data_IF_978404328352
#
_entry.id   IF_978404328352
#
_cell.length_a   1.000
_cell.length_b   1.000
_cell.length_c   1.000
_cell.angle_alpha   90.00
_cell.angle_beta   90.00
_cell.angle_gamma   90.00
#
_symmetry.space_group_name_H-M   'P 1'
#
loop_
_entity.id
_entity.type
_entity.pdbx_description
1 polymer ?
2 water ?
#
# COMPACT_ATOMS: atom_id res chain seq x y z
N UNK A 1 15.88 -22.71 8.65
CA UNK A 1 16.86 -21.87 9.32
C UNK A 1 16.69 -20.36 9.05
N UNK A 2 16.67 -20.03 7.77
CA UNK A 2 16.28 -18.71 7.37
C UNK A 2 14.90 -18.94 6.84
N UNK A 3 14.06 -17.97 7.00
CA UNK A 3 12.71 -18.00 6.56
C UNK A 3 12.62 -17.23 5.26
N UNK A 4 11.92 -17.79 4.29
CA UNK A 4 11.71 -17.12 3.03
C UNK A 4 10.27 -16.54 2.82
N UNK A 5 10.21 -15.27 2.49
CA UNK A 5 8.96 -14.52 2.29
C UNK A 5 8.71 -14.20 0.87
N UNK A 6 7.64 -14.71 0.32
CA UNK A 6 7.21 -14.31 -1.01
C UNK A 6 6.51 -12.92 -0.99
N UNK A 7 6.92 -12.03 -1.87
CA UNK A 7 6.31 -10.75 -2.05
C UNK A 7 5.92 -10.52 -3.48
N UNK A 8 4.62 -10.45 -3.71
CA UNK A 8 4.07 -10.14 -5.02
C UNK A 8 4.26 -8.68 -5.43
N UNK A 9 4.31 -8.42 -6.72
CA UNK A 9 4.51 -7.08 -7.20
C UNK A 9 5.71 -6.36 -6.61
N UNK A 10 6.84 -7.02 -6.65
CA UNK A 10 8.04 -6.63 -5.97
C UNK A 10 8.63 -5.28 -6.37
N UNK A 11 8.38 -4.79 -7.54
CA UNK A 11 8.88 -3.49 -7.93
C UNK A 11 8.11 -2.30 -7.37
N UNK A 12 6.98 -2.53 -6.75
CA UNK A 12 6.14 -1.51 -6.22
C UNK A 12 6.76 -0.65 -5.12
N UNK A 13 6.26 0.57 -4.97
CA UNK A 13 6.82 1.49 -4.01
C UNK A 13 6.73 0.93 -2.55
N UNK A 14 5.58 0.47 -2.14
CA UNK A 14 5.40 -0.19 -0.85
C UNK A 14 6.15 -1.52 -0.75
N UNK A 15 6.09 -2.29 -1.80
CA UNK A 15 6.66 -3.57 -1.84
C UNK A 15 8.16 -3.53 -1.61
N UNK A 16 8.80 -2.55 -2.22
CA UNK A 16 10.21 -2.33 -2.09
C UNK A 16 10.55 -1.94 -0.68
N UNK A 17 9.76 -1.10 -0.05
CA UNK A 17 9.93 -0.80 1.33
C UNK A 17 9.74 -2.01 2.25
N UNK A 18 8.76 -2.83 1.96
CA UNK A 18 8.57 -4.03 2.70
C UNK A 18 9.78 -4.98 2.52
N UNK A 19 10.22 -5.13 1.29
CA UNK A 19 11.34 -6.00 0.96
C UNK A 19 12.59 -5.53 1.71
N UNK A 20 12.85 -4.26 1.72
CA UNK A 20 14.01 -3.74 2.38
C UNK A 20 13.95 -4.03 3.88
N UNK A 21 12.80 -3.82 4.48
CA UNK A 21 12.67 -4.07 5.87
C UNK A 21 12.92 -5.54 6.16
N UNK A 22 12.31 -6.40 5.38
CA UNK A 22 12.31 -7.79 5.66
C UNK A 22 13.77 -8.38 5.53
N UNK A 23 14.47 -7.95 4.50
CA UNK A 23 15.83 -8.31 4.27
C UNK A 23 16.69 -7.84 5.43
N UNK A 24 16.36 -6.69 5.99
CA UNK A 24 17.07 -6.13 7.08
C UNK A 24 16.90 -6.96 8.32
N UNK A 25 15.92 -7.82 8.30
CA UNK A 25 15.59 -8.63 9.41
C UNK A 25 16.19 -9.99 9.30
N UNK A 26 16.90 -10.23 8.24
CA UNK A 26 17.43 -11.52 7.94
C UNK A 26 16.56 -12.54 7.21
N UNK A 27 15.36 -12.19 6.78
CA UNK A 27 14.61 -13.08 5.96
C UNK A 27 15.17 -13.11 4.55
N UNK A 28 14.90 -14.15 3.83
CA UNK A 28 15.00 -14.16 2.40
C UNK A 28 13.72 -13.64 1.75
N UNK A 29 13.82 -13.07 0.57
CA UNK A 29 12.66 -12.75 -0.23
C UNK A 29 12.65 -13.42 -1.56
N UNK A 30 11.53 -14.03 -1.89
CA UNK A 30 11.25 -14.38 -3.24
C UNK A 30 10.21 -13.41 -3.82
N UNK A 31 10.62 -12.64 -4.82
CA UNK A 31 9.78 -11.59 -5.36
C UNK A 31 9.16 -11.88 -6.70
N UNK A 32 7.88 -11.62 -6.89
CA UNK A 32 7.31 -11.69 -8.23
C UNK A 32 7.45 -10.38 -9.03
N UNK A 33 7.81 -10.50 -10.27
CA UNK A 33 7.97 -9.39 -11.16
C UNK A 33 7.35 -9.72 -12.49
N UNK A 34 7.01 -8.71 -13.25
CA UNK A 34 6.37 -8.94 -14.51
C UNK A 34 7.32 -9.17 -15.71
N UNK A 35 8.60 -8.98 -15.50
CA UNK A 35 9.61 -9.25 -16.51
C UNK A 35 10.98 -9.53 -15.90
N UNK A 36 11.86 -10.21 -16.63
CA UNK A 36 13.18 -10.54 -16.11
C UNK A 36 14.01 -9.32 -15.79
N UNK A 37 13.93 -8.31 -16.64
CA UNK A 37 14.68 -7.12 -16.47
C UNK A 37 14.27 -6.45 -15.18
N UNK A 38 12.99 -6.47 -14.86
CA UNK A 38 12.56 -5.93 -13.58
C UNK A 38 13.17 -6.67 -12.45
N UNK A 39 13.16 -7.98 -12.54
CA UNK A 39 13.80 -8.79 -11.53
C UNK A 39 15.27 -8.61 -11.38
N UNK A 40 15.97 -8.54 -12.49
CA UNK A 40 17.39 -8.38 -12.48
C UNK A 40 17.76 -7.06 -11.83
N UNK A 41 17.00 -6.03 -12.13
CA UNK A 41 17.19 -4.75 -11.50
C UNK A 41 17.01 -4.86 -10.00
N UNK A 42 15.97 -5.55 -9.54
CA UNK A 42 15.74 -5.75 -8.14
C UNK A 42 16.85 -6.53 -7.46
N UNK A 43 17.35 -7.52 -8.16
CA UNK A 43 18.45 -8.33 -7.71
C UNK A 43 19.72 -7.54 -7.55
N UNK A 44 20.01 -6.70 -8.51
CA UNK A 44 21.14 -5.86 -8.41
C UNK A 44 20.95 -4.95 -7.23
N UNK A 45 19.74 -4.47 -7.00
CA UNK A 45 19.48 -3.66 -5.84
C UNK A 45 19.60 -4.30 -4.46
N UNK A 46 19.09 -5.50 -4.33
CA UNK A 46 18.80 -6.10 -3.07
C UNK A 46 19.66 -7.29 -2.71
N UNK A 47 20.34 -7.85 -3.69
CA UNK A 47 21.40 -8.77 -3.43
C UNK A 47 21.10 -10.22 -3.28
N UNK A 48 21.97 -10.87 -2.57
CA UNK A 48 22.05 -12.29 -2.52
C UNK A 48 20.78 -12.94 -1.95
N UNK A 49 20.16 -12.30 -0.99
CA UNK A 49 18.99 -12.84 -0.32
C UNK A 49 17.70 -12.60 -1.07
N UNK A 50 17.82 -11.98 -2.20
CA UNK A 50 16.71 -11.73 -3.02
C UNK A 50 16.68 -12.58 -4.24
N UNK A 51 15.59 -13.26 -4.46
CA UNK A 51 15.35 -13.97 -5.68
C UNK A 51 14.02 -13.52 -6.27
N UNK A 52 13.78 -13.82 -7.52
CA UNK A 52 12.60 -13.42 -8.20
C UNK A 52 11.98 -14.47 -9.11
N UNK A 53 10.72 -14.30 -9.41
CA UNK A 53 10.03 -15.09 -10.40
C UNK A 53 9.18 -14.20 -11.27
N UNK A 54 9.01 -14.56 -12.50
CA UNK A 54 8.26 -13.76 -13.40
C UNK A 54 6.81 -14.23 -13.43
N UNK A 55 5.93 -13.33 -13.05
CA UNK A 55 4.52 -13.52 -13.19
C UNK A 55 3.93 -12.31 -13.86
N UNK A 56 3.62 -12.48 -15.12
CA UNK A 56 3.14 -11.43 -15.98
C UNK A 56 1.73 -10.90 -15.78
N UNK A 57 0.80 -11.81 -15.60
CA UNK A 57 -0.56 -11.45 -15.41
C UNK A 57 -1.00 -11.99 -14.07
N UNK A 58 -1.10 -11.11 -13.12
CA UNK A 58 -1.52 -11.49 -11.81
C UNK A 58 -2.90 -12.05 -11.62
N UNK A 59 -3.86 -11.64 -12.39
CA UNK A 59 -5.21 -12.06 -12.23
C UNK A 59 -5.59 -13.33 -12.97
N UNK A 60 -4.65 -13.92 -13.67
CA UNK A 60 -4.90 -15.15 -14.38
C UNK A 60 -4.96 -16.34 -13.42
N UNK A 61 -5.87 -17.25 -13.70
CA UNK A 61 -5.93 -18.44 -12.90
C UNK A 61 -4.62 -19.23 -12.97
N UNK A 62 -4.17 -19.72 -11.84
CA UNK A 62 -2.97 -20.48 -11.78
C UNK A 62 -1.70 -19.68 -11.92
N UNK A 63 -1.80 -18.37 -11.87
CA UNK A 63 -0.70 -17.49 -12.17
C UNK A 63 0.52 -17.70 -11.33
N UNK A 64 0.37 -17.89 -10.05
CA UNK A 64 1.49 -18.07 -9.17
C UNK A 64 1.92 -19.53 -8.99
N UNK A 65 1.28 -20.48 -9.67
CA UNK A 65 1.50 -21.88 -9.36
C UNK A 65 3.00 -22.34 -9.58
N UNK A 66 3.58 -22.05 -10.72
CA UNK A 66 4.95 -22.37 -10.98
C UNK A 66 5.94 -21.68 -10.08
N UNK A 67 5.76 -20.40 -9.85
CA UNK A 67 6.67 -19.71 -9.00
C UNK A 67 6.63 -20.35 -7.65
N UNK A 68 5.44 -20.71 -7.18
CA UNK A 68 5.27 -21.32 -5.89
C UNK A 68 5.84 -22.73 -5.80
N UNK A 69 5.64 -23.49 -6.84
CA UNK A 69 6.16 -24.82 -6.89
C UNK A 69 7.65 -24.79 -6.76
N UNK A 70 8.29 -23.84 -7.37
CA UNK A 70 9.71 -23.66 -7.31
C UNK A 70 10.29 -23.23 -6.01
N UNK A 71 9.46 -22.84 -5.05
CA UNK A 71 9.99 -22.29 -3.83
C UNK A 71 9.37 -22.89 -2.59
N UNK A 72 9.67 -24.15 -2.40
CA UNK A 72 9.19 -24.91 -1.26
C UNK A 72 9.76 -24.36 0.03
N UNK A 73 10.81 -23.61 -0.06
CA UNK A 73 11.32 -22.89 1.04
C UNK A 73 10.42 -21.75 1.59
N UNK A 74 9.50 -21.26 0.80
CA UNK A 74 8.65 -20.16 1.26
C UNK A 74 7.55 -20.60 2.25
N UNK A 75 7.47 -19.93 3.37
CA UNK A 75 6.36 -20.11 4.30
C UNK A 75 5.50 -18.83 4.65
N UNK A 76 5.82 -17.69 4.05
CA UNK A 76 5.07 -16.43 4.19
C UNK A 76 4.75 -15.83 2.83
N UNK A 77 3.54 -15.33 2.66
CA UNK A 77 3.19 -14.68 1.42
C UNK A 77 2.61 -13.30 1.69
N UNK A 78 3.29 -12.27 1.25
CA UNK A 78 2.82 -10.93 1.27
C UNK A 78 2.31 -10.56 -0.11
N UNK A 79 1.01 -10.54 -0.22
CA UNK A 79 0.36 -10.20 -1.43
C UNK A 79 0.07 -8.68 -1.52
N UNK A 80 1.03 -7.95 -2.06
CA UNK A 80 0.98 -6.52 -2.27
C UNK A 80 0.49 -6.04 -3.65
N UNK A 81 0.58 -6.90 -4.62
CA UNK A 81 0.31 -6.51 -5.99
C UNK A 81 -1.17 -6.20 -6.30
N UNK A 82 -1.34 -5.23 -7.17
CA UNK A 82 -2.62 -4.91 -7.74
C UNK A 82 -2.58 -4.96 -9.26
N UNK A 83 -3.73 -5.16 -9.86
CA UNK A 83 -3.68 -5.13 -11.31
C UNK A 83 -3.23 -3.72 -11.79
N UNK A 84 -2.35 -3.68 -12.77
CA UNK A 84 -1.97 -2.44 -13.46
C UNK A 84 -2.93 -2.17 -14.63
N UNK A 85 -3.63 -1.05 -14.56
CA UNK A 85 -4.52 -0.65 -15.61
C UNK A 85 -4.05 0.74 -16.02
N UNK A 86 -4.01 1.07 -17.31
CA UNK A 86 -3.42 2.34 -17.81
C UNK A 86 -4.37 3.51 -18.12
N UNK A 87 -5.53 3.21 -18.67
CA UNK A 87 -6.70 4.08 -18.70
C UNK A 87 -7.82 3.09 -18.89
N UNK A 88 -8.96 3.39 -18.36
CA UNK A 88 -9.94 2.37 -18.19
C UNK A 88 -11.03 2.58 -19.15
N UNK A 89 -11.36 1.57 -19.91
CA UNK A 89 -12.50 1.65 -20.74
C UNK A 89 -13.73 0.96 -20.17
N UNK A 90 -13.61 -0.28 -19.72
CA UNK A 90 -14.68 -0.94 -19.05
C UNK A 90 -14.28 -1.20 -17.58
N UNK A 91 -14.97 -0.57 -16.65
CA UNK A 91 -14.62 -0.71 -15.25
C UNK A 91 -14.71 -2.15 -14.71
N UNK A 92 -15.81 -2.84 -14.95
CA UNK A 92 -15.98 -4.17 -14.46
C UNK A 92 -14.95 -5.13 -14.99
N UNK A 93 -14.83 -5.14 -16.29
CA UNK A 93 -13.94 -6.03 -16.94
C UNK A 93 -12.47 -5.77 -16.65
N UNK A 94 -12.09 -4.54 -16.52
CA UNK A 94 -10.72 -4.20 -16.38
C UNK A 94 -10.27 -3.87 -14.97
N UNK A 95 -11.19 -3.59 -14.08
CA UNK A 95 -10.83 -3.20 -12.74
C UNK A 95 -11.41 -4.13 -11.68
N UNK A 96 -12.73 -4.23 -11.62
CA UNK A 96 -13.37 -5.07 -10.65
C UNK A 96 -13.07 -6.56 -10.78
N UNK A 97 -13.28 -7.14 -11.93
CA UNK A 97 -13.02 -8.57 -12.08
C UNK A 97 -11.58 -8.96 -11.87
N UNK A 98 -10.65 -8.23 -12.41
CA UNK A 98 -9.26 -8.51 -12.15
C UNK A 98 -8.89 -8.37 -10.72
N UNK A 99 -9.43 -7.40 -10.03
CA UNK A 99 -9.10 -7.31 -8.65
C UNK A 99 -9.64 -8.51 -7.88
N UNK A 100 -10.91 -8.82 -8.05
CA UNK A 100 -11.51 -9.90 -7.33
C UNK A 100 -10.92 -11.27 -7.68
N UNK A 101 -10.80 -11.53 -8.95
CA UNK A 101 -10.25 -12.76 -9.44
C UNK A 101 -8.86 -12.95 -9.04
N UNK A 102 -8.08 -11.91 -9.05
CA UNK A 102 -6.73 -12.05 -8.67
C UNK A 102 -6.59 -12.55 -7.25
N UNK A 103 -7.33 -11.97 -6.31
CA UNK A 103 -7.24 -12.34 -4.94
C UNK A 103 -7.61 -13.80 -4.77
N UNK A 104 -8.72 -14.20 -5.31
CA UNK A 104 -9.13 -15.59 -5.21
C UNK A 104 -8.11 -16.52 -5.83
N UNK A 105 -7.65 -16.23 -7.01
CA UNK A 105 -6.72 -17.06 -7.67
C UNK A 105 -5.35 -17.19 -6.99
N UNK A 106 -4.83 -16.11 -6.46
CA UNK A 106 -3.63 -16.16 -5.71
C UNK A 106 -3.77 -17.02 -4.45
N UNK A 107 -4.86 -16.87 -3.74
CA UNK A 107 -5.09 -17.65 -2.54
C UNK A 107 -5.21 -19.16 -2.86
N UNK A 108 -5.91 -19.47 -3.94
CA UNK A 108 -6.11 -20.82 -4.43
C UNK A 108 -4.77 -21.46 -4.81
N UNK A 109 -3.92 -20.74 -5.47
CA UNK A 109 -2.59 -21.24 -5.77
C UNK A 109 -1.78 -21.54 -4.53
N UNK A 110 -1.82 -20.66 -3.56
CA UNK A 110 -1.11 -20.89 -2.37
C UNK A 110 -1.63 -22.16 -1.68
N UNK A 111 -2.92 -22.35 -1.60
CA UNK A 111 -3.50 -23.53 -1.02
C UNK A 111 -3.16 -24.76 -1.81
N UNK A 112 -3.22 -24.65 -3.12
CA UNK A 112 -2.93 -25.73 -4.02
C UNK A 112 -1.47 -26.21 -4.02
N UNK A 113 -0.52 -25.30 -3.93
CA UNK A 113 0.84 -25.57 -4.27
C UNK A 113 1.82 -25.23 -3.18
N UNK A 114 1.38 -24.44 -2.22
CA UNK A 114 2.25 -24.09 -1.14
C UNK A 114 1.63 -24.33 0.21
N UNK A 115 1.34 -25.59 0.53
CA UNK A 115 0.69 -25.94 1.79
C UNK A 115 1.54 -25.58 3.00
N UNK A 116 2.81 -25.43 2.75
CA UNK A 116 3.70 -25.02 3.76
C UNK A 116 3.56 -23.55 4.22
N UNK A 117 2.81 -22.73 3.49
CA UNK A 117 2.68 -21.35 3.86
C UNK A 117 1.74 -21.19 5.05
N UNK A 118 2.25 -20.61 6.09
CA UNK A 118 1.50 -20.45 7.32
C UNK A 118 0.86 -19.07 7.54
N UNK A 119 1.39 -18.08 6.87
CA UNK A 119 0.90 -16.74 6.97
C UNK A 119 0.75 -16.06 5.61
N UNK A 120 -0.40 -15.50 5.37
CA UNK A 120 -0.64 -14.65 4.24
C UNK A 120 -1.07 -13.23 4.72
N UNK A 121 -0.40 -12.23 4.21
CA UNK A 121 -0.74 -10.87 4.49
C UNK A 121 -1.21 -10.21 3.21
N UNK A 122 -2.44 -9.77 3.16
CA UNK A 122 -3.03 -9.10 2.00
C UNK A 122 -3.04 -7.60 2.20
N UNK A 123 -2.46 -6.90 1.25
CA UNK A 123 -2.40 -5.44 1.30
C UNK A 123 -3.73 -4.91 0.73
N UNK A 124 -4.53 -4.35 1.60
CA UNK A 124 -5.78 -3.75 1.21
C UNK A 124 -5.63 -2.21 1.22
N UNK A 125 -6.70 -1.51 1.58
CA UNK A 125 -6.80 -0.07 1.65
C UNK A 125 -7.93 0.39 2.56
N UNK A 126 -7.86 1.62 3.00
CA UNK A 126 -8.92 2.33 3.65
C UNK A 126 -10.16 2.46 2.71
N UNK A 127 -9.93 2.42 1.42
CA UNK A 127 -10.96 2.51 0.45
C UNK A 127 -11.94 1.32 0.51
N UNK A 128 -11.49 0.20 1.05
CA UNK A 128 -12.31 -0.96 1.41
C UNK A 128 -13.28 -0.68 2.54
N UNK A 129 -12.95 0.29 3.32
CA UNK A 129 -13.53 0.51 4.56
C UNK A 129 -14.62 1.54 4.56
N UNK A 130 -14.64 2.30 3.49
CA UNK A 130 -15.30 3.54 3.37
C UNK A 130 -15.67 3.99 1.94
N UNK A 131 -16.31 5.14 1.88
CA UNK A 131 -16.67 5.82 0.67
C UNK A 131 -16.09 7.20 0.68
N UNK A 132 -15.89 7.81 -0.47
CA UNK A 132 -15.08 9.02 -0.53
C UNK A 132 -15.62 10.19 0.30
N UNK A 133 -16.88 10.41 0.29
CA UNK A 133 -17.45 11.43 1.10
C UNK A 133 -17.28 11.19 2.61
N UNK A 134 -17.30 9.95 3.06
CA UNK A 134 -17.06 9.59 4.43
C UNK A 134 -15.58 9.76 4.87
N UNK A 135 -14.68 9.56 3.95
CA UNK A 135 -13.28 9.77 4.21
C UNK A 135 -12.94 11.15 4.63
N UNK A 136 -13.65 12.13 4.09
CA UNK A 136 -13.43 13.52 4.35
C UNK A 136 -14.25 14.15 5.47
N UNK A 137 -15.05 13.34 6.12
CA UNK A 137 -15.94 13.82 7.08
C UNK A 137 -15.42 13.84 8.52
N UNK A 138 -15.55 14.98 9.15
CA UNK A 138 -15.19 15.13 10.56
C UNK A 138 -16.08 14.41 11.49
N UNK A 139 -17.25 14.01 11.06
CA UNK A 139 -18.12 13.13 11.84
C UNK A 139 -17.87 11.65 11.77
N UNK A 140 -16.97 11.24 10.90
CA UNK A 140 -16.82 9.83 10.64
C UNK A 140 -15.65 9.25 11.45
N UNK A 141 -15.91 8.17 12.13
CA UNK A 141 -14.89 7.40 12.77
C UNK A 141 -14.73 6.04 12.16
N UNK A 142 -13.67 5.78 11.43
CA UNK A 142 -13.38 4.44 10.97
C UNK A 142 -12.65 3.61 12.01
N UNK A 143 -12.78 2.31 11.88
CA UNK A 143 -12.09 1.32 12.68
C UNK A 143 -11.71 0.11 11.86
N UNK A 144 -11.09 -0.85 12.49
CA UNK A 144 -10.77 -2.12 11.89
C UNK A 144 -12.03 -2.93 11.42
N UNK A 145 -13.13 -2.69 12.07
CA UNK A 145 -14.43 -3.21 11.72
C UNK A 145 -15.05 -2.61 10.43
N UNK A 146 -14.56 -1.48 9.97
CA UNK A 146 -15.24 -0.69 8.96
C UNK A 146 -15.24 -1.31 7.58
N UNK A 147 -16.39 -1.52 7.03
CA UNK A 147 -16.50 -1.94 5.67
C UNK A 147 -17.25 -0.90 4.79
N UNK A 148 -16.72 -0.60 3.62
CA UNK A 148 -17.35 0.33 2.74
C UNK A 148 -18.78 -0.15 2.40
N UNK A 149 -19.68 0.78 2.39
CA UNK A 149 -21.04 0.62 1.91
C UNK A 149 -21.22 0.58 0.39
N UNK A 150 -20.20 0.85 -0.37
CA UNK A 150 -20.33 0.96 -1.78
C UNK A 150 -20.78 -0.35 -2.43
N UNK A 151 -21.80 -0.30 -3.26
CA UNK A 151 -22.31 -1.49 -3.93
C UNK A 151 -21.55 -1.85 -5.17
N UNK A 152 -21.73 -3.09 -5.60
CA UNK A 152 -21.09 -3.58 -6.75
C UNK A 152 -21.57 -2.76 -7.90
N UNK A 153 -22.86 -2.51 -7.92
CA UNK A 153 -23.44 -1.77 -8.97
C UNK A 153 -22.94 -0.34 -9.09
N UNK A 154 -22.93 0.38 -8.01
CA UNK A 154 -22.38 1.71 -7.99
C UNK A 154 -20.89 1.74 -8.36
N UNK A 155 -20.17 0.71 -8.01
CA UNK A 155 -18.74 0.68 -8.20
C UNK A 155 -18.35 0.74 -9.65
N UNK A 156 -19.18 0.19 -10.50
CA UNK A 156 -19.00 0.21 -11.91
C UNK A 156 -19.06 1.61 -12.52
N UNK A 157 -19.77 2.49 -11.88
CA UNK A 157 -20.15 3.75 -12.47
C UNK A 157 -19.05 4.69 -12.77
N UNK A 158 -17.98 4.65 -12.01
CA UNK A 158 -16.94 5.63 -12.16
C UNK A 158 -15.64 5.03 -11.83
N UNK A 159 -14.60 5.55 -12.43
CA UNK A 159 -13.30 5.02 -12.22
C UNK A 159 -12.82 5.07 -10.78
N UNK A 160 -13.11 6.14 -10.07
CA UNK A 160 -12.84 6.25 -8.66
C UNK A 160 -13.61 5.28 -7.79
N UNK A 161 -14.89 5.23 -8.02
CA UNK A 161 -15.70 4.29 -7.35
C UNK A 161 -15.29 2.87 -7.67
N UNK A 162 -14.84 2.65 -8.88
CA UNK A 162 -14.31 1.36 -9.25
C UNK A 162 -13.07 0.95 -8.49
N UNK A 163 -12.12 1.85 -8.31
CA UNK A 163 -10.98 1.53 -7.50
C UNK A 163 -11.40 1.23 -6.09
N UNK A 164 -12.32 2.00 -5.54
CA UNK A 164 -12.83 1.78 -4.22
C UNK A 164 -13.50 0.39 -4.14
N UNK A 165 -14.37 0.08 -5.07
CA UNK A 165 -15.06 -1.17 -5.12
C UNK A 165 -14.12 -2.33 -5.28
N UNK A 166 -13.12 -2.15 -6.11
CA UNK A 166 -12.21 -3.23 -6.41
C UNK A 166 -11.49 -3.71 -5.16
N UNK A 167 -11.03 -2.80 -4.34
CA UNK A 167 -10.42 -3.15 -3.11
C UNK A 167 -11.40 -3.81 -2.10
N UNK A 168 -12.58 -3.26 -1.97
CA UNK A 168 -13.58 -3.79 -1.08
C UNK A 168 -13.95 -5.23 -1.45
N UNK A 169 -14.26 -5.45 -2.68
CA UNK A 169 -14.63 -6.77 -3.12
C UNK A 169 -13.48 -7.75 -3.04
N UNK A 170 -12.28 -7.32 -3.38
CA UNK A 170 -11.16 -8.17 -3.29
C UNK A 170 -10.82 -8.60 -1.87
N UNK A 171 -10.83 -7.67 -0.93
CA UNK A 171 -10.61 -8.00 0.43
C UNK A 171 -11.72 -8.93 0.95
N UNK A 172 -12.96 -8.65 0.64
CA UNK A 172 -14.05 -9.53 1.06
C UNK A 172 -13.79 -10.92 0.51
N UNK A 173 -13.30 -11.00 -0.71
CA UNK A 173 -13.01 -12.25 -1.32
C UNK A 173 -11.94 -13.02 -0.54
N UNK A 174 -10.94 -12.35 -0.05
CA UNK A 174 -9.91 -12.97 0.69
C UNK A 174 -10.39 -13.61 2.01
N UNK A 175 -11.20 -12.88 2.75
CA UNK A 175 -11.79 -13.35 3.98
C UNK A 175 -12.73 -14.53 3.67
N UNK A 176 -13.48 -14.40 2.59
CA UNK A 176 -14.39 -15.41 2.16
C UNK A 176 -13.63 -16.71 1.84
N UNK A 177 -12.48 -16.61 1.19
CA UNK A 177 -11.67 -17.75 0.92
C UNK A 177 -11.26 -18.45 2.21
N UNK A 178 -10.85 -17.70 3.19
CA UNK A 178 -10.48 -18.26 4.43
C UNK A 178 -11.64 -19.00 5.10
N UNK A 179 -12.81 -18.43 5.08
CA UNK A 179 -13.98 -19.03 5.65
C UNK A 179 -14.38 -20.28 4.95
N UNK A 180 -14.46 -20.22 3.63
CA UNK A 180 -14.88 -21.30 2.78
C UNK A 180 -13.90 -22.45 2.53
N UNK A 181 -12.67 -22.11 2.22
CA UNK A 181 -11.64 -23.03 1.88
C UNK A 181 -10.76 -23.50 3.00
N UNK A 182 -10.79 -22.83 4.13
CA UNK A 182 -10.12 -23.28 5.30
C UNK A 182 -8.67 -23.77 5.05
N UNK A 183 -7.76 -22.87 4.68
CA UNK A 183 -6.39 -23.24 4.37
C UNK A 183 -5.46 -23.39 5.55
N UNK A 184 -4.24 -23.78 5.29
CA UNK A 184 -3.26 -23.90 6.32
C UNK A 184 -2.79 -22.60 6.88
N UNK A 185 -3.02 -21.51 6.18
CA UNK A 185 -2.43 -20.26 6.57
C UNK A 185 -3.42 -19.41 7.32
N UNK A 186 -2.94 -18.54 8.17
CA UNK A 186 -3.75 -17.53 8.71
C UNK A 186 -3.63 -16.23 7.87
N UNK A 187 -4.76 -15.66 7.54
CA UNK A 187 -4.84 -14.40 6.87
C UNK A 187 -4.87 -13.17 7.72
N UNK A 188 -4.19 -12.17 7.25
CA UNK A 188 -4.24 -10.86 7.77
C UNK A 188 -4.15 -9.73 6.67
N UNK A 189 -4.76 -8.59 6.93
CA UNK A 189 -4.75 -7.45 6.03
C UNK A 189 -4.12 -6.25 6.64
N UNK A 190 -3.52 -5.46 5.79
CA UNK A 190 -3.09 -4.10 6.08
C UNK A 190 -3.85 -3.04 5.20
N UNK A 191 -4.44 -2.07 5.84
CA UNK A 191 -5.41 -1.15 5.25
C UNK A 191 -4.93 0.29 5.39
N UNK A 192 -4.07 0.69 4.49
CA UNK A 192 -3.48 2.03 4.52
C UNK A 192 -4.34 3.13 3.93
N UNK A 193 -4.06 4.33 4.42
CA UNK A 193 -4.54 5.60 3.90
C UNK A 193 -3.62 6.18 2.80
N UNK A 194 -3.56 7.49 2.61
CA UNK A 194 -2.63 8.05 1.63
C UNK A 194 -1.20 7.77 2.11
N UNK A 195 -0.40 7.14 1.30
CA UNK A 195 0.95 6.85 1.64
C UNK A 195 1.99 7.89 1.13
N UNK A 196 2.80 8.36 2.04
CA UNK A 196 3.91 9.30 1.82
C UNK A 196 5.20 8.68 2.34
N UNK A 197 6.31 9.20 1.86
CA UNK A 197 7.59 8.77 2.28
C UNK A 197 8.58 8.42 1.22
N UNK A 198 9.86 8.35 1.57
CA UNK A 198 10.93 8.11 0.60
C UNK A 198 10.82 6.73 0.02
N UNK A 199 11.37 6.57 -1.14
CA UNK A 199 11.51 5.29 -1.74
C UNK A 199 12.66 4.46 -1.12
N UNK A 200 12.57 3.16 -1.20
CA UNK A 200 13.51 2.28 -0.55
C UNK A 200 14.97 2.48 -1.05
N UNK A 201 15.13 2.70 -2.34
CA UNK A 201 16.39 3.00 -3.00
C UNK A 201 16.38 4.28 -3.85
N UNK A 202 17.48 4.97 -3.74
CA UNK A 202 17.69 6.15 -4.50
C UNK A 202 17.62 5.87 -5.96
N UNK A 203 18.18 4.77 -6.36
CA UNK A 203 18.26 4.40 -7.76
C UNK A 203 16.90 4.29 -8.39
N UNK A 204 15.92 3.90 -7.58
CA UNK A 204 14.57 3.79 -8.00
C UNK A 204 13.83 5.10 -8.24
N UNK A 205 14.39 6.21 -7.79
CA UNK A 205 13.61 7.43 -7.85
C UNK A 205 13.65 7.94 -9.30
N UNK A 206 12.95 7.26 -10.17
CA UNK A 206 13.15 7.35 -11.58
C UNK A 206 11.80 7.43 -12.15
N UNK A 207 11.49 8.43 -12.95
CA UNK A 207 12.38 9.49 -13.26
C UNK A 207 12.69 10.39 -12.09
N UNK A 208 13.93 10.84 -12.13
CA UNK A 208 14.55 11.72 -11.17
C UNK A 208 13.57 12.80 -10.85
N UNK A 209 13.15 12.83 -9.61
CA UNK A 209 12.20 13.83 -9.19
C UNK A 209 10.79 13.40 -9.53
N UNK A 210 10.20 12.48 -8.78
CA UNK A 210 8.82 12.11 -9.10
C UNK A 210 7.82 12.05 -7.93
N UNK A 211 6.62 11.51 -8.19
CA UNK A 211 5.59 11.47 -7.17
C UNK A 211 4.48 10.41 -7.24
N UNK A 212 4.68 9.27 -6.59
CA UNK A 212 3.65 8.41 -6.03
C UNK A 212 4.00 8.10 -4.55
N UNK A 213 3.16 8.49 -3.60
CA UNK A 213 2.05 9.33 -3.90
C UNK A 213 2.64 10.57 -4.47
N UNK A 214 1.99 10.92 -5.56
CA UNK A 214 2.22 12.06 -6.40
C UNK A 214 1.84 13.31 -5.68
N UNK A 215 0.98 13.17 -4.69
CA UNK A 215 0.40 14.34 -4.01
C UNK A 215 1.48 15.15 -3.39
N UNK A 216 2.55 14.50 -3.08
CA UNK A 216 3.71 15.17 -2.67
C UNK A 216 4.23 16.02 -3.77
N UNK A 217 4.00 15.63 -4.99
CA UNK A 217 4.65 16.26 -6.09
C UNK A 217 3.73 16.87 -7.05
N UNK A 218 2.47 16.90 -6.70
CA UNK A 218 1.59 17.86 -7.29
C UNK A 218 2.15 19.22 -6.90
N UNK A 219 2.51 19.41 -5.64
CA UNK A 219 3.07 20.66 -5.16
C UNK A 219 4.37 21.17 -5.79
N UNK A 220 5.37 20.36 -5.93
CA UNK A 220 6.67 20.84 -6.22
C UNK A 220 6.79 21.35 -7.64
N UNK A 221 5.75 21.10 -8.41
CA UNK A 221 5.63 21.53 -9.79
C UNK A 221 4.73 22.74 -9.86
N UNK A 222 4.19 23.14 -8.74
CA UNK A 222 3.38 24.32 -8.75
C UNK A 222 4.17 25.57 -8.99
N UNK A 223 3.42 26.61 -9.18
CA UNK A 223 3.97 27.87 -9.47
C UNK A 223 3.27 28.92 -8.63
N UNK A 224 3.95 30.02 -8.46
CA UNK A 224 3.64 30.90 -7.39
C UNK A 224 2.25 31.37 -7.52
N UNK A 225 1.73 31.30 -8.73
CA UNK A 225 0.41 31.78 -8.95
C UNK A 225 -0.63 30.73 -8.73
N UNK A 226 -0.19 29.48 -8.64
CA UNK A 226 -1.12 28.37 -8.61
C UNK A 226 -1.91 28.34 -7.30
N UNK A 227 -2.99 27.63 -7.33
CA UNK A 227 -3.78 27.39 -6.17
C UNK A 227 -3.11 26.40 -5.21
N UNK A 228 -3.43 26.54 -3.93
CA UNK A 228 -3.09 25.54 -2.98
C UNK A 228 -3.83 24.26 -3.33
N UNK A 229 -3.18 23.14 -3.32
CA UNK A 229 -3.83 21.92 -3.67
C UNK A 229 -4.92 21.60 -2.74
N UNK A 230 -5.92 21.09 -3.38
CA UNK A 230 -7.14 20.61 -2.80
C UNK A 230 -7.06 19.36 -1.93
N UNK A 231 -6.12 18.50 -2.23
CA UNK A 231 -6.16 17.19 -1.67
C UNK A 231 -6.08 17.18 -0.15
N UNK A 232 -6.95 16.39 0.46
CA UNK A 232 -7.06 16.27 1.92
C UNK A 232 -7.52 14.88 2.39
N UNK A 233 -7.00 14.41 3.50
CA UNK A 233 -7.28 13.11 4.06
C UNK A 233 -6.30 12.78 5.17
N UNK A 234 -6.19 11.50 5.52
CA UNK A 234 -5.17 11.03 6.43
C UNK A 234 -3.96 10.46 5.72
N UNK A 235 -2.82 10.60 6.34
CA UNK A 235 -1.60 10.07 5.81
C UNK A 235 -1.09 8.94 6.70
N UNK A 236 -0.20 8.16 6.13
CA UNK A 236 0.69 7.24 6.77
C UNK A 236 2.01 7.12 6.03
N UNK A 237 3.10 6.97 6.74
CA UNK A 237 4.43 6.79 6.14
C UNK A 237 4.62 5.38 5.59
N UNK A 238 5.24 5.30 4.44
CA UNK A 238 5.47 4.03 3.79
C UNK A 238 6.27 3.06 4.68
N UNK A 239 7.16 3.59 5.47
CA UNK A 239 7.94 2.78 6.39
C UNK A 239 7.07 2.11 7.49
N UNK A 240 6.12 2.87 8.01
CA UNK A 240 5.14 2.39 8.95
C UNK A 240 4.23 1.30 8.36
N UNK A 241 3.84 1.49 7.13
CA UNK A 241 3.04 0.50 6.45
C UNK A 241 3.84 -0.83 6.30
N UNK A 242 5.11 -0.68 5.98
CA UNK A 242 5.99 -1.80 5.83
C UNK A 242 6.16 -2.55 7.14
N UNK A 243 6.38 -1.83 8.20
CA UNK A 243 6.47 -2.35 9.52
C UNK A 243 5.19 -3.05 9.94
N UNK A 244 4.05 -2.53 9.53
CA UNK A 244 2.79 -3.17 9.73
C UNK A 244 2.71 -4.50 9.01
N UNK A 245 3.27 -4.58 7.82
CA UNK A 245 3.30 -5.84 7.10
C UNK A 245 4.13 -6.89 7.87
N UNK A 246 5.24 -6.46 8.45
CA UNK A 246 6.11 -7.32 9.20
C UNK A 246 5.42 -7.90 10.42
N UNK A 247 4.82 -7.04 11.20
CA UNK A 247 4.04 -7.41 12.34
C UNK A 247 2.88 -8.31 11.93
N UNK A 248 2.33 -8.10 10.77
CA UNK A 248 1.19 -8.85 10.32
C UNK A 248 1.47 -10.33 10.10
N UNK A 249 2.70 -10.67 9.83
CA UNK A 249 3.06 -12.03 9.72
C UNK A 249 3.82 -12.61 10.93
N UNK A 250 4.62 -11.78 11.57
CA UNK A 250 5.34 -12.12 12.79
C UNK A 250 4.56 -12.34 14.10
N UNK A 251 3.54 -11.59 14.36
CA UNK A 251 2.88 -11.58 15.61
C UNK A 251 1.65 -12.46 15.63
N UNK A 252 1.48 -13.25 16.69
CA UNK A 252 0.34 -14.15 16.83
C UNK A 252 -0.97 -13.37 16.89
N UNK A 253 -0.95 -12.26 17.53
CA UNK A 253 -2.14 -11.43 17.71
C UNK A 253 -2.69 -10.83 16.41
N UNK A 254 -1.91 -10.85 15.35
CA UNK A 254 -2.30 -10.27 14.09
C UNK A 254 -3.10 -11.22 13.22
N UNK A 255 -3.11 -12.48 13.62
CA UNK A 255 -3.78 -13.54 12.88
C UNK A 255 -5.26 -13.25 12.80
N UNK A 256 -5.77 -13.26 11.59
CA UNK A 256 -7.15 -12.94 11.30
C UNK A 256 -7.55 -11.49 11.53
N UNK A 257 -6.60 -10.57 11.64
CA UNK A 257 -6.85 -9.17 11.83
C UNK A 257 -6.82 -8.28 10.58
N UNK A 258 -7.62 -7.25 10.63
CA UNK A 258 -7.47 -6.15 9.76
C UNK A 258 -6.71 -5.00 10.50
N UNK A 259 -5.72 -4.49 9.84
CA UNK A 259 -4.96 -3.45 10.40
C UNK A 259 -5.14 -2.11 9.66
N UNK A 260 -5.63 -1.15 10.42
CA UNK A 260 -5.90 0.18 9.95
C UNK A 260 -4.65 1.02 10.16
N UNK A 261 -4.05 1.40 9.07
CA UNK A 261 -2.87 2.17 9.07
C UNK A 261 -3.14 3.61 8.61
N UNK A 262 -3.35 4.45 9.58
CA UNK A 262 -3.71 5.80 9.44
C UNK A 262 -3.11 6.65 10.52
N UNK A 263 -2.45 7.73 10.17
CA UNK A 263 -1.89 8.68 11.12
C UNK A 263 -2.65 10.01 11.20
N UNK A 264 -2.05 11.10 10.85
CA UNK A 264 -2.65 12.43 10.98
C UNK A 264 -3.33 13.01 9.70
N UNK A 265 -4.23 13.94 9.88
CA UNK A 265 -4.89 14.63 8.81
C UNK A 265 -4.00 15.70 8.17
N UNK A 266 -4.18 15.91 6.89
CA UNK A 266 -3.47 16.91 6.16
C UNK A 266 -4.35 17.46 5.04
N UNK A 267 -3.98 18.62 4.58
CA UNK A 267 -4.43 19.16 3.34
C UNK A 267 -3.28 19.83 2.56
N UNK A 268 -3.60 20.45 1.44
CA UNK A 268 -2.62 21.06 0.59
C UNK A 268 -1.83 22.13 1.30
N UNK A 269 -2.47 22.88 2.13
CA UNK A 269 -1.81 23.86 2.95
C UNK A 269 -0.78 23.24 3.92
N UNK A 270 -1.15 22.14 4.56
CA UNK A 270 -0.27 21.39 5.44
C UNK A 270 0.96 20.99 4.69
N UNK A 271 0.78 20.45 3.51
CA UNK A 271 1.89 20.09 2.68
C UNK A 271 2.78 21.29 2.25
N UNK A 272 2.15 22.34 1.79
CA UNK A 272 2.84 23.51 1.36
C UNK A 272 3.64 24.14 2.49
N UNK A 273 3.05 24.23 3.66
CA UNK A 273 3.67 24.84 4.80
C UNK A 273 4.96 24.10 5.13
N UNK A 274 4.93 22.79 5.09
CA UNK A 274 6.11 22.01 5.32
C UNK A 274 7.22 22.19 4.28
N UNK A 275 6.89 22.10 3.02
CA UNK A 275 7.86 22.18 1.97
C UNK A 275 8.53 23.54 2.02
N UNK A 276 7.73 24.54 2.21
CA UNK A 276 8.19 25.90 2.19
C UNK A 276 9.20 26.17 3.29
N UNK A 277 8.91 25.73 4.50
CA UNK A 277 9.85 25.90 5.56
C UNK A 277 11.14 25.13 5.34
N UNK A 278 11.02 23.86 4.99
CA UNK A 278 12.14 22.96 4.87
C UNK A 278 13.07 23.13 3.68
N UNK A 279 12.52 23.61 2.61
CA UNK A 279 13.23 23.75 1.35
C UNK A 279 12.98 25.16 0.85
N UNK A 280 13.53 26.11 1.56
CA UNK A 280 13.24 27.52 1.28
C UNK A 280 13.64 27.98 -0.10
N UNK A 281 14.57 27.32 -0.72
CA UNK A 281 15.03 27.69 -2.01
C UNK A 281 13.93 27.58 -3.01
N UNK A 282 12.93 26.74 -2.74
CA UNK A 282 11.83 26.58 -3.65
C UNK A 282 10.58 27.42 -3.37
N UNK A 283 10.63 28.19 -2.32
CA UNK A 283 9.52 28.98 -1.89
C UNK A 283 9.15 30.11 -2.86
N UNK A 284 10.11 30.59 -3.61
CA UNK A 284 9.89 31.68 -4.54
C UNK A 284 8.97 31.34 -5.68
N UNK A 285 9.00 30.10 -6.12
CA UNK A 285 8.18 29.69 -7.20
C UNK A 285 6.92 28.99 -6.74
N UNK A 286 6.75 28.85 -5.45
CA UNK A 286 5.63 28.15 -4.90
C UNK A 286 4.55 29.07 -4.37
N UNK A 287 3.32 28.63 -4.37
CA UNK A 287 2.28 29.42 -3.74
C UNK A 287 2.43 29.49 -2.22
N UNK A 288 1.80 30.47 -1.64
CA UNK A 288 1.78 30.75 -0.22
C UNK A 288 0.56 30.28 0.47
N UNK A 289 -0.59 30.45 -0.13
CA UNK A 289 -1.83 30.13 0.51
C UNK A 289 -2.05 30.94 1.79
N UNK A 290 -2.68 30.34 2.76
CA UNK A 290 -2.84 30.95 4.04
C UNK A 290 -2.18 30.05 5.06
N UNK A 291 -0.92 30.29 5.39
CA UNK A 291 -0.19 29.33 6.23
C UNK A 291 -0.81 29.06 7.60
N UNK A 292 -0.97 27.79 7.91
CA UNK A 292 -1.49 27.34 9.17
C UNK A 292 -2.96 27.69 9.33
N UNK A 293 -3.58 27.89 8.18
CA UNK A 293 -5.01 27.92 8.07
C UNK A 293 -5.69 26.55 8.22
N UNK A 294 -4.96 25.49 8.10
CA UNK A 294 -5.51 24.18 8.25
C UNK A 294 -5.84 23.92 9.71
N UNK A 295 -7.09 23.59 9.98
CA UNK A 295 -7.58 23.26 11.27
C UNK A 295 -8.42 22.00 11.22
N UNK A 296 -7.88 20.94 11.74
CA UNK A 296 -8.49 19.64 11.78
C UNK A 296 -9.09 19.25 13.14
N UNK A 297 -9.16 20.20 14.04
CA UNK A 297 -9.56 19.96 15.40
C UNK A 297 -10.98 19.43 15.58
N UNK A 298 -11.86 19.72 14.67
CA UNK A 298 -13.19 19.20 14.69
C UNK A 298 -13.34 17.74 14.29
N UNK A 299 -12.33 17.21 13.66
CA UNK A 299 -12.38 15.86 13.14
C UNK A 299 -12.30 14.82 14.25
N UNK A 300 -13.22 13.89 14.24
CA UNK A 300 -13.19 12.85 15.22
C UNK A 300 -12.02 11.92 14.98
N UNK A 301 -11.29 11.58 16.01
CA UNK A 301 -10.18 10.70 15.85
C UNK A 301 -10.65 9.32 15.39
N UNK A 302 -10.00 8.77 14.39
CA UNK A 302 -10.30 7.44 13.98
C UNK A 302 -9.86 6.43 15.03
N UNK A 303 -10.57 5.35 15.05
CA UNK A 303 -10.32 4.26 15.95
C UNK A 303 -9.44 3.14 15.45
N UNK A 304 -8.17 3.34 15.63
CA UNK A 304 -7.13 2.43 15.26
C UNK A 304 -6.46 1.81 16.44
N UNK A 305 -7.10 1.88 17.59
CA UNK A 305 -6.49 1.50 18.83
C UNK A 305 -6.02 0.05 18.86
N UNK A 306 -6.82 -0.87 18.34
CA UNK A 306 -6.41 -2.24 18.27
C UNK A 306 -5.13 -2.41 17.42
N UNK A 307 -5.10 -1.76 16.27
CA UNK A 307 -3.98 -1.83 15.37
C UNK A 307 -2.73 -1.27 16.10
N UNK A 308 -2.82 -0.12 16.73
CA UNK A 308 -1.67 0.44 17.42
C UNK A 308 -1.21 -0.53 18.54
N UNK A 309 -2.12 -1.14 19.26
CA UNK A 309 -1.78 -2.09 20.26
C UNK A 309 -1.07 -3.35 19.70
N UNK A 310 -1.55 -3.91 18.61
CA UNK A 310 -0.89 -4.95 17.95
C UNK A 310 0.53 -4.55 17.39
N UNK A 311 0.61 -3.40 16.75
CA UNK A 311 1.83 -2.91 16.18
C UNK A 311 2.90 -2.60 17.20
N UNK A 312 2.54 -1.86 18.19
CA UNK A 312 3.41 -1.50 19.25
C UNK A 312 4.56 -0.59 18.88
N UNK A 313 4.46 0.20 17.83
CA UNK A 313 5.42 1.22 17.57
C UNK A 313 4.75 2.54 17.28
N UNK A 314 5.50 3.61 17.36
CA UNK A 314 4.99 4.91 17.02
C UNK A 314 5.30 5.31 15.56
N UNK A 315 4.41 6.01 14.94
CA UNK A 315 4.49 6.39 13.56
C UNK A 315 5.44 7.60 13.25
N UNK A 316 6.00 7.65 12.05
CA UNK A 316 6.59 8.86 11.52
C UNK A 316 5.53 9.99 11.48
N UNK A 317 5.89 11.17 11.93
CA UNK A 317 5.07 12.34 11.73
C UNK A 317 5.08 12.80 10.24
N UNK A 318 4.14 13.65 9.90
CA UNK A 318 3.92 14.11 8.58
C UNK A 318 5.11 14.88 8.02
N UNK A 319 5.63 15.78 8.80
CA UNK A 319 6.71 16.62 8.39
C UNK A 319 7.90 15.76 8.05
N UNK A 320 8.19 14.81 8.89
CA UNK A 320 9.27 13.94 8.69
C UNK A 320 9.09 13.11 7.42
N UNK A 321 7.92 12.55 7.21
CA UNK A 321 7.65 11.77 6.03
C UNK A 321 7.82 12.61 4.74
N UNK A 322 7.20 13.75 4.68
CA UNK A 322 7.32 14.64 3.57
C UNK A 322 8.77 15.11 3.36
N UNK A 323 9.45 15.55 4.41
CA UNK A 323 10.80 16.04 4.28
C UNK A 323 11.67 14.94 3.74
N UNK A 324 11.54 13.74 4.26
CA UNK A 324 12.33 12.64 3.83
C UNK A 324 12.10 12.35 2.33
N UNK A 325 10.87 12.44 1.86
CA UNK A 325 10.60 12.19 0.44
C UNK A 325 11.29 13.19 -0.44
N UNK A 326 11.12 14.46 -0.14
CA UNK A 326 11.70 15.57 -0.93
C UNK A 326 13.20 15.58 -0.92
N UNK A 327 13.79 15.31 0.22
CA UNK A 327 15.21 15.34 0.37
C UNK A 327 15.77 14.34 -0.59
N UNK A 328 15.16 13.16 -0.61
CA UNK A 328 15.61 12.14 -1.52
C UNK A 328 15.44 12.54 -2.97
N UNK A 329 14.31 13.11 -3.32
CA UNK A 329 14.05 13.53 -4.67
C UNK A 329 15.15 14.55 -5.08
N UNK A 330 15.33 15.59 -4.31
CA UNK A 330 16.40 16.56 -4.48
C UNK A 330 17.76 15.95 -4.63
N UNK A 331 18.09 14.97 -3.84
CA UNK A 331 19.43 14.46 -3.82
C UNK A 331 19.98 14.02 -5.18
#
# INVERSE_FOLDING_TARGET
>A
MTTSVFVSGATGYLAQQIIALVLSKGYKVVGSVRSEEKGANLKKLYGDDFSYEVVKVLEQKGAFDEALKKHPEVTIFLHTASPVTFEVEDTEKEILIPAINGTKYVLQSIKDVAPQITRVVYTSSVVAMSVPEELGSPDVVLSEASWSSLSYEQSKTHGVLAYFGSKQFAERAAWEFVEQEKPNFALSTVNPVYIFGPQAKDEEVKGTLNHSAEMVNSVLKLNKDDDVPATTGTFIDVRDVAKAHLAAFEKDEAKGERLLLSNTRFNGQTLLDVVRKNFPQLADKLPVGKPHSDDFSAFKEWNDKKTKKILGFEYFDFETSVVDSIKQVLKVQG
#
